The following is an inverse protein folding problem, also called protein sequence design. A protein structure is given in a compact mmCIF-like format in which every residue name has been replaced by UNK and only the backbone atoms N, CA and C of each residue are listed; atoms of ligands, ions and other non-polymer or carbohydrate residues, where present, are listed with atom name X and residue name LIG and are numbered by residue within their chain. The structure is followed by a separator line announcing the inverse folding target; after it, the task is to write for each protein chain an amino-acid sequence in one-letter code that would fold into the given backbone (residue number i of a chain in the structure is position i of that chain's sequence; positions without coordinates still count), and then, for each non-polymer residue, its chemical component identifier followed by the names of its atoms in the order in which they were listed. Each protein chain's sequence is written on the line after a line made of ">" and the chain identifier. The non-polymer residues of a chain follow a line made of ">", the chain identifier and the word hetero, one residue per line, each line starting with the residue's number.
data_IF_894059347797
#
_entry.id   IF_894059347797
#
_cell.length_a   1.000
_cell.length_b   1.000
_cell.length_c   1.000
_cell.angle_alpha   90.00
_cell.angle_beta   90.00
_cell.angle_gamma   90.00
#
_symmetry.space_group_name_H-M   'P 1'
#
loop_
_entity.id
_entity.type
_entity.pdbx_description
1 polymer ?
#
# COMPACT_ATOMS: atom_id res chain seq x y z
N UNK A 1 -4.50 -10.52 -18.72
CA UNK A 1 -3.62 -9.44 -18.56
C UNK A 1 -4.09 -8.37 -18.51
N UNK A 2 -4.95 -7.86 -19.67
CA UNK A 2 -5.31 -5.96 -19.68
C UNK A 2 -6.47 -6.42 -18.16
N UNK A 3 -7.12 -7.36 -18.14
CA UNK A 3 -8.38 -7.64 -17.12
C UNK A 3 -7.78 -7.41 -15.75
N UNK A 4 -6.41 -7.70 -15.41
CA UNK A 4 -5.73 -7.82 -14.14
C UNK A 4 -5.20 -6.55 -13.68
N UNK A 5 -4.71 -5.83 -14.81
CA UNK A 5 -4.37 -4.56 -14.55
C UNK A 5 -5.41 -3.74 -14.34
N UNK A 6 -6.59 -3.69 -15.16
CA UNK A 6 -7.43 -2.82 -14.67
C UNK A 6 -8.11 -3.14 -12.78
N UNK A 7 -8.24 -4.63 -13.02
CA UNK A 7 -8.61 -4.87 -11.69
C UNK A 7 -7.75 -3.76 -10.48
N UNK A 8 -6.68 -4.04 -10.21
CA UNK A 8 -5.83 -3.55 -9.63
C UNK A 8 -5.74 -1.91 -9.42
N UNK A 9 -5.73 -1.63 -10.90
CA UNK A 9 -6.02 -0.04 -11.12
C UNK A 9 -6.98 0.47 -10.21
N UNK A 10 -7.91 -0.02 -10.65
CA UNK A 10 -9.30 0.32 -9.78
C UNK A 10 -8.98 -0.27 -8.18
N UNK A 11 -8.99 -0.80 -7.37
CA UNK A 11 -8.68 -1.04 -6.42
C UNK A 11 -7.43 -0.32 -5.53
N UNK A 12 -6.40 0.14 -6.13
CA UNK A 12 -5.59 1.73 -6.43
C UNK A 12 -6.25 2.95 -6.48
N UNK A 13 -6.63 3.32 -6.99
CA UNK A 13 -8.05 4.25 -7.31
C UNK A 13 -8.49 4.22 -6.10
N UNK A 14 -9.74 3.41 -5.75
CA UNK A 14 -10.64 3.66 -4.54
C UNK A 14 -9.80 3.17 -3.17
N UNK A 15 -8.30 2.35 -2.76
CA UNK A 15 -7.21 2.76 -1.80
C UNK A 15 -7.18 4.36 -1.87
N UNK A 16 -6.47 5.50 -2.63
CA UNK A 16 -6.83 6.61 -2.57
C UNK A 16 -7.71 7.59 -1.87
N UNK A 17 -8.41 7.22 -2.83
CA UNK A 17 -9.83 7.62 -1.99
C UNK A 17 -10.63 7.12 -0.90
N UNK A 18 -10.26 6.51 -0.26
CA UNK A 18 -9.98 5.85 1.29
C UNK A 18 -9.67 6.98 2.13
N UNK A 19 -8.11 6.72 1.51
CA UNK A 19 -7.35 7.26 2.43
C UNK A 19 -7.20 9.04 2.51
N UNK A 20 -7.75 9.33 1.63
CA UNK A 20 -8.10 10.68 1.63
C UNK A 20 -9.51 11.46 2.27
N UNK A 21 -10.02 10.37 2.61
CA UNK A 21 -11.59 10.62 3.18
C UNK A 21 -11.05 10.00 4.65
N UNK A 22 -9.77 9.87 5.32
CA UNK A 22 -9.57 9.52 6.59
C UNK A 22 -7.91 10.52 7.16
N UNK A 23 -8.31 11.67 5.71
CA UNK A 23 -7.39 12.75 5.65
C UNK A 23 -5.90 12.24 6.15
N UNK A 24 -5.70 11.25 5.16
CA UNK A 24 -4.23 10.57 4.81
C UNK A 24 -4.07 11.75 3.51
N UNK A 25 -3.00 12.55 3.54
CA UNK A 25 -2.36 13.42 2.59
C UNK A 25 -1.61 12.06 1.03
N UNK A 26 -1.43 12.13 0.25
CA UNK A 26 -1.26 11.85 -0.84
C UNK A 26 0.20 12.50 -1.01
N UNK A 27 1.27 11.87 -0.91
CA UNK A 27 2.81 12.07 -1.83
C UNK A 27 2.53 12.03 -2.86
N UNK A 28 2.82 10.25 -3.14
CA UNK A 28 3.10 9.68 -3.72
C UNK A 28 2.57 8.46 -4.77
N UNK A 29 2.40 8.28 -5.78
CA UNK A 29 1.61 6.96 -5.88
C UNK A 29 2.25 6.01 -6.99
N UNK A 30 2.56 5.00 -7.01
CA UNK A 30 3.68 4.05 -7.46
C UNK A 30 4.76 4.28 -8.12
N UNK A 31 5.17 4.71 -6.93
CA UNK A 31 6.60 5.38 -7.03
C UNK A 31 7.72 3.91 -7.04
N UNK A 32 8.28 4.38 -8.42
CA UNK A 32 8.96 3.06 -8.73
C UNK A 32 10.51 3.60 -8.03
N UNK A 33 11.17 2.02 -7.44
CA UNK A 33 12.79 1.85 -7.08
C UNK A 33 12.77 1.11 -7.07
N UNK A 34 14.19 0.52 -8.03
CA UNK A 34 14.95 -0.13 -9.11
C UNK A 34 13.74 -0.98 -9.89
N UNK A 35 13.10 -2.27 -9.26
CA UNK A 35 12.64 -2.63 -10.10
C UNK A 35 11.34 -3.12 -9.74
N UNK A 36 10.47 -2.63 -8.59
CA UNK A 36 9.10 -2.82 -8.11
C UNK A 36 9.10 -1.46 -7.64
N UNK A 37 7.44 -1.15 -7.44
CA UNK A 37 6.93 0.00 -7.01
C UNK A 37 6.40 -0.15 -5.77
N UNK A 38 6.16 1.15 -5.09
CA UNK A 38 5.25 1.26 -3.98
C UNK A 38 3.84 1.80 -4.12
N UNK A 39 2.86 1.25 -3.88
CA UNK A 39 1.57 1.68 -4.30
C UNK A 39 1.27 3.01 -3.73
N UNK A 40 1.27 3.22 -2.94
CA UNK A 40 1.06 4.91 -1.92
C UNK A 40 1.83 5.23 -1.26
N UNK A 41 2.35 6.41 -1.15
CA UNK A 41 3.05 6.78 -0.48
C UNK A 41 1.96 8.01 0.62
N UNK A 42 1.81 8.33 1.54
CA UNK A 42 1.20 9.09 2.52
C UNK A 42 1.72 9.66 3.41
N UNK A 43 1.01 11.22 3.89
CA UNK A 43 1.57 11.40 5.43
C UNK A 43 -0.02 11.37 6.16
N UNK A 44 0.43 11.00 7.14
CA UNK A 44 -1.10 10.77 8.64
C UNK A 44 -0.52 11.15 9.18
N UNK A 45 -0.88 12.48 9.83
CA UNK A 45 -0.35 13.42 10.95
C UNK A 45 1.01 13.57 11.04
N UNK A 46 2.15 12.88 11.93
CA UNK A 46 3.36 13.13 11.39
C UNK A 46 3.79 11.67 11.21
N UNK A 47 2.98 10.80 10.82
CA UNK A 47 3.93 9.48 10.18
C UNK A 47 4.09 9.20 8.89
N UNK A 48 5.30 9.27 7.80
CA UNK A 48 4.76 8.64 6.34
C UNK A 48 4.64 7.45 6.60
N UNK A 49 3.44 6.91 5.72
CA UNK A 49 2.84 5.72 5.29
C UNK A 49 3.20 5.18 4.03
N UNK A 50 3.78 4.16 4.11
CA UNK A 50 4.27 3.26 3.01
C UNK A 50 2.59 2.56 3.05
N UNK A 51 2.15 2.33 1.76
CA UNK A 51 0.90 1.69 1.84
C UNK A 51 1.14 1.03 0.55
N UNK A 52 1.04 -0.80 0.78
CA UNK A 52 0.72 -1.73 -0.38
C UNK A 52 -0.25 -2.24 -0.58
N UNK A 53 -1.53 -2.37 -1.83
CA UNK A 53 -2.63 -2.24 -2.56
C UNK A 53 -2.68 -3.46 -2.66
N UNK A 54 -3.72 -4.44 -2.14
CA UNK A 54 -3.68 -5.64 -2.52
C UNK A 54 -5.89 -5.85 -3.13
N UNK A 55 -5.38 -5.95 -4.19
CA UNK A 55 -7.26 -6.08 -4.90
C UNK A 55 -7.37 -7.61 -5.18
N UNK A 56 -8.55 -8.30 -4.69
CA UNK A 56 -8.72 -9.27 -5.20
C UNK A 56 -10.08 -9.83 -5.40
N UNK A 57 -10.88 -10.85 -6.00
CA UNK A 57 -12.39 -10.96 -6.36
C UNK A 57 -12.98 -11.48 -5.18
N UNK A 58 -11.99 -12.29 -4.30
CA UNK A 58 -12.80 -12.61 -3.04
C UNK A 58 -11.77 -12.87 -2.07
N UNK A 59 -12.13 -13.15 -0.82
CA UNK A 59 -11.43 -13.08 0.38
C UNK A 59 -11.07 -14.98 0.81
N UNK A 60 -10.89 -15.59 -0.73
CA UNK A 60 -10.48 -16.96 -0.09
C UNK A 60 -9.17 -17.42 -0.49
N UNK A 61 -8.34 -16.51 0.02
CA UNK A 61 -7.11 -16.97 -0.35
C UNK A 61 -6.20 -16.57 1.33
N UNK A 62 -6.88 -16.44 2.67
CA UNK A 62 -6.32 -16.12 3.37
C UNK A 62 -6.21 -14.43 3.85
N UNK A 63 -6.11 -13.87 4.83
CA UNK A 63 -5.64 -12.47 5.14
C UNK A 63 -4.52 -11.82 4.53
N UNK A 64 -5.01 -10.32 3.89
CA UNK A 64 -4.49 -9.37 3.32
C UNK A 64 -2.79 -9.44 3.91
N UNK A 65 -2.65 -9.43 5.27
CA UNK A 65 -1.09 -9.78 5.31
C UNK A 65 -0.12 -10.52 5.31
N UNK A 66 -0.87 -11.57 4.80
CA UNK A 66 -0.02 -12.85 4.04
C UNK A 66 0.14 -12.89 2.51
N UNK A 67 -0.54 -11.95 2.08
CA UNK A 67 -0.14 -11.59 0.73
C UNK A 67 0.29 -10.84 0.45
N UNK A 68 1.18 -10.17 1.46
CA UNK A 68 2.46 -9.32 1.33
C UNK A 68 3.76 -10.76 2.09
N UNK A 69 4.67 -11.04 0.97
CA UNK A 69 5.54 -11.85 1.10
C UNK A 69 6.66 -11.27 2.22
N UNK A 70 7.81 -11.47 2.63
CA UNK A 70 8.62 -11.39 2.99
C UNK A 70 9.72 -10.62 2.13
N UNK A 71 10.00 -11.43 0.89
CA UNK A 71 10.60 -10.42 0.22
C UNK A 71 10.00 -9.37 -0.19
N UNK A 72 8.87 -9.24 -0.37
CA UNK A 72 7.99 -8.08 -0.72
C UNK A 72 8.20 -6.49 0.55
N UNK A 73 8.00 -6.96 1.76
CA UNK A 73 8.40 -6.35 2.55
C UNK A 73 9.66 -5.67 2.99
N UNK A 74 10.83 -6.64 2.54
CA UNK A 74 12.07 -6.14 2.60
C UNK A 74 12.37 -4.82 1.80
N UNK A 75 11.78 -5.40 -0.10
CA UNK A 75 11.73 -4.13 -0.85
C UNK A 75 11.50 -2.93 -0.69
N UNK A 76 9.75 -3.10 0.33
CA UNK A 76 9.40 -1.90 0.16
C UNK A 76 9.94 -0.94 2.00
N UNK A 77 10.93 -1.39 2.89
CA UNK A 77 11.53 -1.16 4.06
C UNK A 77 12.71 -0.86 2.80
N UNK A 78 13.26 -1.53 1.78
CA UNK A 78 14.47 -0.33 0.94
C UNK A 78 13.82 0.66 0.32
N UNK A 79 12.78 0.32 -0.15
CA UNK A 79 11.87 1.43 -0.99
C UNK A 79 11.89 2.73 -0.14
N UNK A 80 11.62 2.70 1.33
CA UNK A 80 10.41 3.47 2.12
C UNK A 80 12.09 4.28 2.57
N UNK A 81 13.30 3.81 2.61
CA UNK A 81 14.94 4.33 3.08
C UNK A 81 14.71 5.06 1.97
N UNK A 82 14.86 5.08 0.97
CA UNK A 82 15.36 5.76 -0.51
C UNK A 82 14.57 6.64 -0.28
N UNK A 83 13.21 6.58 0.03
CA UNK A 83 12.18 7.96 -0.07
C UNK A 83 12.06 9.06 0.63
N UNK A 84 12.65 8.44 1.99
CA UNK A 84 12.93 9.13 3.14
C UNK A 84 14.45 10.19 2.62
N UNK A 85 15.46 9.40 2.59
CA UNK A 85 16.98 10.20 2.30
C UNK A 85 16.49 10.93 0.82
N UNK A 86 15.62 10.91 0.06
CA UNK A 86 15.59 11.52 -1.33
C UNK A 86 14.80 12.73 -0.93
N UNK A 87 14.26 13.27 -0.21
CA UNK A 87 13.30 13.84 0.20
C UNK A 87 13.41 14.55 1.63
N UNK A 88 14.92 14.18 2.00
CA UNK A 88 15.30 14.31 3.62
C UNK A 88 14.02 14.86 3.99
N UNK A 89 13.18 13.74 4.44
CA UNK A 89 12.09 13.72 5.94
C UNK A 89 12.71 12.76 6.86
N UNK A 90 12.25 12.80 8.25
CA UNK A 90 12.64 12.80 9.47
C UNK A 90 11.67 11.99 10.03
N UNK A 91 10.46 11.97 9.93
CA UNK A 91 9.34 11.45 9.94
C UNK A 91 9.53 9.59 10.37
N UNK A 92 8.77 9.47 10.99
CA UNK A 92 8.54 7.69 11.53
C UNK A 92 7.58 7.30 10.39
N UNK A 93 8.21 5.79 9.88
CA UNK A 93 7.34 5.70 9.45
C UNK A 93 6.73 4.25 8.96
N UNK A 94 5.90 3.98 9.02
CA UNK A 94 4.46 2.71 9.29
C UNK A 94 4.13 2.62 7.96
N UNK A 95 4.23 1.06 8.12
CA UNK A 95 3.49 0.00 6.47
C UNK A 95 2.28 -0.34 6.65
N UNK A 96 1.51 0.28 6.07
CA UNK A 96 0.06 -0.35 6.19
C UNK A 96 -0.17 -1.07 4.89
N UNK A 97 -1.48 -2.33 4.96
CA UNK A 97 -2.15 -2.85 3.70
C UNK A 97 -3.46 -2.45 3.55
N UNK A 98 -3.65 -1.85 2.53
CA UNK A 98 -5.14 -1.93 1.84
C UNK A 98 -4.98 -2.70 1.20
N UNK A 99 -6.43 -3.61 1.50
CA UNK A 99 -6.56 -4.92 1.11
C UNK A 99 -8.69 -4.27 0.64
N UNK A 100 -8.24 -4.48 -1.02
CA UNK A 100 -9.94 -4.22 -1.46
C UNK A 100 -10.10 -5.65 -2.03
N UNK A 101 -11.51 -5.93 -1.77
CA UNK A 101 -11.92 -7.21 -2.07
C UNK A 101 -13.08 -6.98 -3.22
N UNK A 102 -13.68 -7.71 -3.90
CA UNK A 102 -14.36 -7.66 -4.80
C UNK A 102 -14.92 -8.75 -4.43
N UNK A 103 -16.50 -8.34 -4.67
CA UNK A 103 -17.87 -10.04 -4.94
C UNK A 103 -18.97 -9.45 -5.23
N UNK A 104 -18.71 -9.62 -6.37
CA UNK A 104 -19.93 -9.62 -7.78
C UNK A 104 -19.29 -8.26 -8.16
N UNK A 105 -20.89 -6.96 -8.06
CA UNK A 105 -20.74 -5.93 -7.84
C UNK A 105 -20.41 -5.22 -6.75
N UNK A 106 -19.85 -5.77 -5.69
CA UNK A 106 -19.59 -4.92 -4.22
C UNK A 106 -18.67 -4.99 -4.61
N UNK A 107 -17.99 -3.69 -3.42
CA UNK A 107 -16.51 -3.50 -3.10
C UNK A 107 -16.18 -3.23 -1.86
N UNK A 108 -15.29 -3.92 -1.35
CA UNK A 108 -14.93 -3.42 0.32
C UNK A 108 -13.53 -3.57 0.66
N UNK A 109 -13.51 -2.54 1.81
CA UNK A 109 -11.42 -2.11 1.88
C UNK A 109 -11.78 -2.14 3.28
N UNK A 110 -10.61 -2.90 3.35
CA UNK A 110 -9.89 -3.04 4.83
C UNK A 110 -8.76 -2.68 4.51
N UNK A 111 -8.60 -2.01 5.94
CA UNK A 111 -7.52 -1.33 6.15
C UNK A 111 -6.26 -1.42 7.05
N UNK A 112 -5.23 -1.98 7.08
CA UNK A 112 -4.58 -2.70 8.17
C UNK A 112 -3.53 -1.79 8.40
N UNK A 113 -3.63 -1.11 9.51
CA UNK A 113 -2.33 -0.15 9.70
C UNK A 113 -1.41 -0.78 10.59
N UNK A 114 -0.16 -0.38 10.02
CA UNK A 114 0.89 -1.02 10.94
C UNK A 114 1.31 -2.60 10.55
N UNK A 115 1.21 -3.11 9.22
CA UNK A 115 0.76 -4.55 9.20
C UNK A 115 2.01 -5.42 9.39
N UNK A 116 3.41 -4.62 9.46
CA UNK A 116 4.39 -5.15 9.63
C UNK A 116 5.39 -4.32 10.01
N UNK A 117 6.72 -4.71 10.57
CA UNK A 117 7.89 -3.72 11.06
C UNK A 117 8.95 -4.38 10.40
N UNK A 118 10.16 -3.60 10.01
CA UNK A 118 10.83 -3.19 9.56
C UNK A 118 11.72 -4.57 10.20
N UNK A 119 12.31 -6.01 9.74
CA UNK A 119 13.25 -6.34 10.32
C UNK A 119 14.34 -6.57 10.05
N UNK A 120 15.48 -6.77 10.82
CA UNK A 120 17.19 -6.76 10.60
C UNK A 120 17.41 -7.56 10.29
#
# INVERSE_FOLDING_TARGET
>A
MAEHNELGKKGEEMAQEFLLRKKYKILATNWRYIKDEIDIIAMHKSQLVIVEVKTRRTNAFGEPEEAVTKKKQKFLVRAANAFVEQKELDNEVRFDIVSVIVCGQKWQIMHIEDAFYPTL
#
